data_IF_600240056088
#
_entry.id   IF_600240056088
#
_cell.length_a   1.000
_cell.length_b   1.000
_cell.length_c   1.000
_cell.angle_alpha   90.00
_cell.angle_beta   90.00
_cell.angle_gamma   90.00
#
_symmetry.space_group_name_H-M   'P 1'
#
loop_
_entity.id
_entity.type
_entity.pdbx_description
1 polymer ?
#
# COMPACT_ATOMS: atom_id res chain seq x y z
N UNK A 1 3.89 20.90 8.70
CA UNK A 1 3.84 20.01 7.54
C UNK A 1 4.41 18.32 8.05
N UNK A 2 3.78 17.58 8.21
CA UNK A 2 3.92 16.45 8.57
C UNK A 2 5.14 15.50 7.34
N UNK A 3 6.57 15.85 7.39
CA UNK A 3 7.40 15.31 5.72
C UNK A 3 7.04 13.29 5.59
N UNK A 4 6.57 13.09 7.07
CA UNK A 4 6.04 11.34 6.82
C UNK A 4 5.06 11.50 6.14
N UNK A 5 4.21 11.83 6.35
CA UNK A 5 2.56 12.07 5.71
C UNK A 5 2.52 12.03 3.97
N UNK A 6 3.68 13.51 3.89
CA UNK A 6 2.89 13.73 2.58
C UNK A 6 4.27 12.73 2.16
N UNK A 7 5.23 12.03 2.15
CA UNK A 7 6.11 11.04 1.47
C UNK A 7 5.24 9.81 1.05
N UNK A 8 4.44 9.42 2.37
CA UNK A 8 3.15 8.07 2.19
C UNK A 8 2.38 8.44 1.10
N UNK A 9 1.62 9.69 1.27
CA UNK A 9 0.81 10.65 0.45
C UNK A 9 0.98 10.57 -0.64
N UNK A 10 2.31 10.64 -1.08
CA UNK A 10 2.83 10.60 -2.60
C UNK A 10 3.33 9.21 -3.07
N UNK A 11 3.80 8.60 -2.26
CA UNK A 11 3.93 6.74 -2.86
C UNK A 11 2.32 6.11 -2.86
N UNK A 12 1.66 6.34 -2.08
CA UNK A 12 0.00 6.18 -2.49
C UNK A 12 -0.24 6.08 -3.12
N UNK A 13 -0.48 7.63 -3.45
CA UNK A 13 -0.90 8.47 -5.17
C UNK A 13 -0.16 7.71 -5.95
N UNK A 14 0.93 7.48 -6.34
CA UNK A 14 1.74 7.48 -7.94
C UNK A 14 1.03 5.60 -7.90
N UNK A 15 0.66 4.97 -7.04
CA UNK A 15 0.79 3.31 -6.61
C UNK A 15 -0.72 3.33 -7.27
N UNK A 16 -1.34 4.25 -6.82
CA UNK A 16 -2.81 4.40 -7.38
C UNK A 16 -2.82 4.86 -8.61
N UNK A 17 -2.44 5.83 -9.15
CA UNK A 17 -2.28 6.29 -10.64
C UNK A 17 -1.46 5.00 -11.59
N UNK A 18 -0.74 4.18 -11.12
CA UNK A 18 -0.20 3.38 -11.95
C UNK A 18 -0.95 1.91 -12.12
N UNK A 19 -1.48 1.77 -11.10
CA UNK A 19 -2.42 0.50 -11.16
C UNK A 19 -3.94 1.10 -10.75
N UNK A 20 -4.62 1.70 -11.60
CA UNK A 20 -5.98 2.06 -11.39
C UNK A 20 -7.36 0.51 -11.31
N UNK A 21 -7.89 1.07 -10.32
CA UNK A 21 -9.09 -0.68 -10.09
C UNK A 21 -8.49 -0.98 -9.06
N UNK A 22 -6.80 -1.73 -8.53
CA UNK A 22 -6.29 -2.51 -7.98
C UNK A 22 -6.57 -1.97 -6.81
N UNK A 23 -6.25 -0.79 -6.18
CA UNK A 23 -6.44 -0.56 -4.84
C UNK A 23 -7.18 0.75 -4.61
N UNK A 24 -8.02 0.75 -3.47
CA UNK A 24 -9.27 1.33 -2.54
C UNK A 24 -8.33 1.70 -1.68
N UNK A 25 -8.21 2.91 -1.00
CA UNK A 25 -8.00 3.77 -0.40
C UNK A 25 -9.45 4.52 0.67
N UNK A 26 -9.69 4.27 1.67
CA UNK A 26 -10.59 4.15 2.57
C UNK A 26 -9.66 5.07 3.33
N UNK A 27 -10.75 5.94 4.09
CA UNK A 27 -10.35 6.88 5.59
C UNK A 27 -11.52 6.77 6.29
N UNK A 28 -11.09 6.39 7.69
CA UNK A 28 -12.61 6.55 8.24
C UNK A 28 -11.85 7.97 9.81
N UNK A 29 -12.05 8.27 10.27
CA UNK A 29 -12.47 9.40 11.50
C UNK A 29 -11.27 9.29 11.91
N UNK A 30 -10.84 7.74 12.01
CA UNK A 30 -9.12 7.61 13.40
C UNK A 30 -7.85 6.65 12.19
N UNK A 31 -8.31 6.27 11.21
CA UNK A 31 -7.48 5.78 10.13
C UNK A 31 -6.99 5.67 8.86
N UNK A 32 -6.21 6.21 8.19
CA UNK A 32 -6.16 5.95 6.46
C UNK A 32 -5.51 4.66 6.16
N UNK A 33 -6.64 3.77 5.39
CA UNK A 33 -6.43 2.13 5.00
C UNK A 33 -5.91 2.17 3.37
N UNK A 34 -4.80 1.35 3.07
CA UNK A 34 -4.38 1.02 1.66
C UNK A 34 -5.00 -0.29 1.32
N UNK A 35 -6.07 -0.67 0.93
CA UNK A 35 -6.43 -2.28 0.69
C UNK A 35 -6.35 -2.30 -0.93
N UNK A 36 -6.50 -3.37 -0.61
CA UNK A 36 -6.23 -4.28 -2.33
C UNK A 36 -7.52 -5.08 -2.58
N UNK A 37 -8.00 -4.98 -3.84
CA UNK A 37 -9.36 -5.64 -4.33
C UNK A 37 -8.98 -7.27 -3.66
N UNK A 38 -9.68 -7.99 -3.53
CA UNK A 38 -9.68 -9.63 -3.17
C UNK A 38 -8.72 -10.19 -4.09
N UNK A 39 -9.35 -10.12 -5.89
CA UNK A 39 -8.23 -10.76 -6.44
C UNK A 39 -6.78 -10.52 -6.82
N UNK A 40 -6.17 -8.96 -6.36
CA UNK A 40 -4.85 -8.59 -5.90
C UNK A 40 -4.76 -9.09 -5.22
N UNK A 41 -5.18 -9.07 -3.54
CA UNK A 41 -4.85 -9.32 -2.63
C UNK A 41 -4.22 -10.52 -2.31
N UNK A 42 -4.95 -11.77 -3.16
CA UNK A 42 -4.75 -13.03 -3.53
C UNK A 42 -3.15 -13.39 -4.36
N UNK A 43 -3.08 -12.28 -5.23
CA UNK A 43 -2.19 -12.58 -6.12
C UNK A 43 -0.49 -11.78 -5.78
N UNK A 44 -0.99 -11.05 -4.79
CA UNK A 44 0.43 -10.64 -4.00
C UNK A 44 0.93 -10.96 -3.16
N UNK A 45 -0.10 -12.07 -2.03
CA UNK A 45 0.00 -12.62 -1.34
C UNK A 45 0.95 -14.00 -1.88
N UNK A 46 0.24 -14.25 -2.67
CA UNK A 46 1.05 -15.18 -3.55
C UNK A 46 2.60 -15.50 -3.94
N UNK A 47 2.69 -14.01 -4.55
CA UNK A 47 3.89 -13.48 -4.95
C UNK A 47 4.70 -12.78 -3.72
N UNK A 48 4.65 -12.71 -2.87
CA UNK A 48 5.42 -12.32 -1.95
C UNK A 48 5.82 -13.57 -1.04
N UNK A 49 5.11 -14.16 -0.72
CA UNK A 49 4.95 -15.72 0.15
C UNK A 49 4.13 -15.74 1.21
N UNK A 50 3.35 -14.83 1.13
CA UNK A 50 2.77 -14.10 2.32
C UNK A 50 1.30 -15.30 2.40
N UNK A 51 0.65 -16.02 3.55
CA UNK A 51 -0.47 -16.41 4.05
C UNK A 51 -1.41 -15.60 3.33
N UNK A 52 -1.62 -14.89 3.35
CA UNK A 52 -2.75 -13.15 3.18
C UNK A 52 -2.64 -11.97 2.71
N UNK A 53 -2.92 -10.83 2.71
CA UNK A 53 -2.59 -9.40 2.76
C UNK A 53 -3.70 -9.28 2.05
N UNK A 54 -4.80 -8.54 2.44
CA UNK A 54 -5.93 -7.82 2.30
C UNK A 54 -5.49 -6.20 2.30
N UNK A 55 -4.54 -5.57 2.71
CA UNK A 55 -4.41 -4.02 3.04
C UNK A 55 -3.18 -3.94 3.74
N UNK A 56 -3.14 -2.32 4.22
CA UNK A 56 -2.09 -1.47 5.23
C UNK A 56 -2.67 -0.85 5.73
N UNK A 57 -2.93 -0.04 6.98
CA UNK A 57 -3.45 0.66 7.37
C UNK A 57 -1.87 2.01 7.67
N UNK A 58 -2.38 2.48 7.47
CA UNK A 58 -1.32 4.38 6.95
C UNK A 58 -1.06 4.90 8.12
N UNK A 59 0.05 4.19 8.62
CA UNK A 59 1.15 5.33 9.98
C UNK A 59 2.17 5.73 9.84
N UNK A 60 1.89 6.83 10.51
CA UNK A 60 3.21 7.63 10.04
C UNK A 60 3.54 8.58 11.85
N UNK A 61 2.96 8.30 12.48
CA UNK A 61 3.16 8.72 13.74
C UNK A 61 4.66 9.28 14.71
N UNK A 62 5.08 7.62 14.30
CA UNK A 62 6.62 7.53 14.71
C UNK A 62 7.41 7.23 13.45
N UNK A 63 8.45 7.43 13.79
CA UNK A 63 9.37 6.82 12.36
C UNK A 63 9.27 5.47 12.25
N UNK A 64 9.60 4.95 13.42
CA UNK A 64 8.75 3.47 13.04
C UNK A 64 7.68 2.74 12.46
N UNK A 65 6.56 3.28 12.28
CA UNK A 65 5.59 3.31 11.80
C UNK A 65 5.54 3.67 10.80
N UNK A 66 6.30 5.17 10.58
CA UNK A 66 6.65 5.52 8.77
C UNK A 66 7.41 4.63 7.92
N UNK A 67 8.18 3.82 8.33
CA UNK A 67 9.24 3.17 8.03
C UNK A 67 8.78 1.65 7.80
N UNK A 68 7.96 1.33 8.67
CA UNK A 68 7.15 0.16 8.50
C UNK A 68 6.49 0.08 7.59
N UNK A 69 5.25 0.88 7.45
CA UNK A 69 4.23 1.80 6.31
C UNK A 69 5.00 1.93 4.58
N UNK A 70 6.12 2.48 4.89
CA UNK A 70 6.86 2.73 3.74
C UNK A 70 7.29 1.65 3.18
N UNK A 71 8.05 0.87 3.87
CA UNK A 71 8.56 -0.62 3.15
C UNK A 71 7.56 -1.37 2.91
N UNK A 72 6.18 -1.64 3.66
CA UNK A 72 5.35 -2.71 3.44
C UNK A 72 4.30 -2.10 1.26
N UNK A 73 4.46 -1.02 1.56
CA UNK A 73 3.93 0.04 0.18
C UNK A 73 4.82 -0.64 -1.07
N UNK A 74 6.09 -0.53 -0.70
CA UNK A 74 7.48 -0.41 -1.33
C UNK A 74 7.19 -1.75 -2.13
N UNK A 75 7.05 -2.86 -1.25
CA UNK A 75 6.70 -4.02 -1.68
C UNK A 75 5.69 -4.33 -2.07
N UNK A 76 4.52 -3.88 -2.17
CA UNK A 76 3.28 -4.01 -2.68
C UNK A 76 3.60 -3.51 -4.36
N UNK A 77 4.00 -2.16 -4.30
CA UNK A 77 4.44 -1.17 -5.30
C UNK A 77 4.83 -2.10 -6.49
N UNK A 78 6.24 -2.87 -6.14
CA UNK A 78 6.72 -3.51 -6.61
C UNK A 78 6.34 -5.23 -7.14
N UNK A 79 5.77 -5.75 -6.31
CA UNK A 79 4.59 -7.32 -6.75
C UNK A 79 3.85 -6.45 -7.87
N UNK A 80 2.85 -4.75 -7.53
CA UNK A 80 2.17 -5.16 -8.74
C UNK A 80 2.75 -4.53 -10.21
N UNK A 81 3.85 -4.29 -10.20
CA UNK A 81 4.90 -4.04 -11.28
C UNK A 81 4.98 -5.38 -11.81
N UNK A 82 5.65 -6.03 -11.20
CA UNK A 82 5.76 -7.27 -11.61
C UNK A 82 4.72 -8.44 -12.06
N UNK A 83 3.59 -8.46 -11.57
CA UNK A 83 2.53 -8.98 -11.62
C UNK A 83 1.20 -8.68 -13.39
N UNK A 84 1.57 -7.32 -13.38
CA UNK A 84 0.59 -6.20 -13.96
C UNK A 84 1.48 -5.74 -15.41
N UNK A 85 2.53 -5.51 -15.23
CA UNK A 85 3.21 -4.84 -16.18
C UNK A 85 4.13 -5.30 -17.43
N UNK A 86 4.09 -6.67 -17.69
CA UNK A 86 4.07 -7.82 -18.68
C UNK A 86 3.70 -7.14 -20.22
#
# INVERSE_FOLDING_TARGET
MNRHKDVLSNLVKNIYYQFPNKIKISSDLQKVKFDLNYSDSMKIANKLGWTYYFGTEIKYSTPEEFFRTFKELLKIKRALKEIYSS
#
